data_IF_382947620102
#
_entry.id   IF_382947620102
#
_cell.length_a   1.000
_cell.length_b   1.000
_cell.length_c   1.000
_cell.angle_alpha   90.00
_cell.angle_beta   90.00
_cell.angle_gamma   90.00
#
_symmetry.space_group_name_H-M   'P 1'
#
loop_
_entity.id
_entity.type
_entity.pdbx_description
1 polymer ?
#
# COMPACT_ATOMS: atom_id res chain seq x y z
N UNK A 1 18.79 -19.07 -17.08
CA UNK A 1 18.44 -17.33 -17.83
C UNK A 1 19.93 -16.78 -17.59
N UNK A 2 20.28 -16.07 -18.70
CA UNK A 2 21.33 -16.00 -19.15
C UNK A 2 21.96 -14.96 -17.72
N UNK A 3 21.21 -14.35 -16.98
CA UNK A 3 21.52 -12.94 -16.31
C UNK A 3 21.35 -12.82 -15.05
N UNK A 4 21.12 -13.46 -13.80
CA UNK A 4 20.62 -13.93 -12.51
C UNK A 4 20.70 -11.96 -11.61
N UNK A 5 22.33 -11.64 -11.40
CA UNK A 5 22.16 -10.46 -11.34
C UNK A 5 21.52 -9.35 -11.70
N UNK A 6 21.97 -9.13 -13.07
CA UNK A 6 20.79 -7.76 -13.62
C UNK A 6 19.07 -8.35 -13.27
N UNK A 7 18.68 -9.34 -13.16
CA UNK A 7 17.13 -9.33 -12.67
C UNK A 7 17.38 -8.91 -11.37
N UNK A 8 18.14 -9.26 -10.64
CA UNK A 8 18.15 -8.92 -9.17
C UNK A 8 18.25 -7.40 -9.06
N UNK A 9 19.09 -6.39 -9.42
CA UNK A 9 19.41 -5.52 -9.49
C UNK A 9 17.42 -4.16 -10.51
N UNK A 10 17.12 -5.02 -11.79
CA UNK A 10 15.82 -4.82 -12.13
C UNK A 10 14.71 -4.60 -10.66
N UNK A 11 14.48 -6.02 -10.25
CA UNK A 11 13.84 -5.94 -9.05
C UNK A 11 13.91 -5.16 -7.69
N UNK A 12 14.81 -4.87 -7.27
CA UNK A 12 15.57 -4.30 -6.56
C UNK A 12 15.04 -2.95 -7.02
N UNK A 13 15.01 -1.93 -7.96
CA UNK A 13 14.91 -0.70 -8.96
C UNK A 13 13.32 -0.56 -9.04
N UNK A 14 12.44 -1.57 -9.29
CA UNK A 14 10.98 -1.71 -9.48
C UNK A 14 11.13 -1.69 -7.88
N UNK A 15 11.38 -2.52 -6.85
CA UNK A 15 10.77 -2.07 -5.28
C UNK A 15 11.00 -1.09 -4.76
N UNK A 16 12.07 -0.34 -4.92
CA UNK A 16 12.34 0.93 -4.24
C UNK A 16 11.43 1.81 -4.67
N UNK A 17 10.63 1.53 -6.33
CA UNK A 17 9.74 2.98 -7.09
C UNK A 17 8.60 2.40 -6.41
N UNK A 18 8.18 1.31 -5.76
CA UNK A 18 6.67 1.23 -5.59
C UNK A 18 6.96 1.41 -4.64
N UNK A 19 7.83 1.33 -3.39
CA UNK A 19 7.99 1.53 -1.89
C UNK A 19 7.86 3.12 -2.03
N UNK A 20 8.51 3.91 -2.42
CA UNK A 20 8.33 5.17 -2.77
C UNK A 20 7.25 6.06 -3.20
N UNK A 21 6.68 5.11 -4.13
CA UNK A 21 5.15 5.43 -4.26
C UNK A 21 3.71 5.20 -3.55
N UNK A 22 4.13 4.16 -2.77
CA UNK A 22 3.46 4.02 -1.94
C UNK A 22 3.73 4.55 -0.38
N UNK A 23 4.69 5.24 0.19
CA UNK A 23 4.75 6.03 0.95
C UNK A 23 4.32 7.68 0.61
N UNK A 24 4.43 7.96 -0.78
CA UNK A 24 4.02 9.17 -1.59
C UNK A 24 2.06 9.35 -1.10
N UNK A 25 1.82 8.04 -1.57
CA UNK A 25 0.42 7.99 -2.01
C UNK A 25 -0.54 7.60 0.06
N UNK A 26 0.50 7.63 1.19
CA UNK A 26 -0.10 7.13 2.21
C UNK A 26 0.11 8.15 3.18
N UNK A 27 1.50 9.29 2.78
CA UNK A 27 1.57 10.54 2.87
C UNK A 27 0.25 11.75 2.36
N UNK A 28 -0.12 11.06 1.28
CA UNK A 28 -0.57 12.19 0.68
C UNK A 28 -2.25 12.87 1.53
N UNK A 29 -1.93 14.33 1.61
CA UNK A 29 -3.15 15.02 1.81
C UNK A 29 -4.35 15.23 1.17
N UNK A 30 -4.18 14.65 -0.11
CA UNK A 30 -5.61 14.77 -0.66
C UNK A 30 -6.74 13.48 -0.36
N UNK A 31 -5.24 12.25 -0.34
CA UNK A 31 -6.00 10.72 0.43
C UNK A 31 -6.75 10.89 1.48
N UNK A 32 -6.15 11.60 2.45
CA UNK A 32 -6.65 12.36 3.56
C UNK A 32 -7.79 12.81 3.65
N UNK A 33 -7.73 13.99 3.30
CA UNK A 33 -9.10 14.76 2.83
C UNK A 33 -9.99 13.99 2.28
N UNK A 34 -9.80 12.92 0.92
CA UNK A 34 -11.01 12.22 0.78
C UNK A 34 -11.63 11.46 1.76
N UNK A 35 -11.07 10.62 2.17
CA UNK A 35 -11.17 10.16 3.77
C UNK A 35 -11.92 10.64 4.73
N UNK A 36 -11.50 11.68 5.24
CA UNK A 36 -12.34 12.60 6.13
C UNK A 36 -13.97 12.63 5.52
N UNK A 37 -14.10 13.33 4.03
CA UNK A 37 -14.93 13.99 3.67
C UNK A 37 -16.33 12.80 3.94
N UNK A 38 -15.31 11.22 3.60
CA UNK A 38 -16.12 10.04 3.59
C UNK A 38 -16.93 10.08 4.84
N UNK A 39 -15.84 9.98 6.02
CA UNK A 39 -16.55 9.50 7.46
C UNK A 39 -17.31 10.64 7.53
N UNK A 40 -17.18 11.65 7.74
CA UNK A 40 -18.55 13.23 7.92
C UNK A 40 -19.46 12.84 7.01
N UNK A 41 -19.60 12.33 5.84
CA UNK A 41 -20.65 12.05 5.24
C UNK A 41 -21.31 10.83 5.59
N UNK A 42 -20.42 9.70 5.37
CA UNK A 42 -21.18 8.13 6.25
C UNK A 42 -21.85 8.57 7.90
N UNK A 43 -21.46 9.85 8.90
CA UNK A 43 -22.07 9.87 9.61
C UNK A 43 -23.18 11.00 9.67
N UNK A 44 -23.30 11.51 8.76
CA UNK A 44 -24.14 12.65 8.43
C UNK A 44 -25.76 12.00 7.13
N UNK A 45 -25.97 10.79 7.70
CA UNK A 45 -27.64 10.49 7.39
C UNK A 45 -28.52 10.71 8.74
N UNK A 46 -29.86 10.88 8.10
CA UNK A 46 -30.95 11.26 8.49
C UNK A 46 -31.18 12.89 8.51
N UNK A 47 -30.79 13.83 8.55
CA UNK A 47 -31.19 15.44 8.53
C UNK A 47 -31.56 15.58 7.17
N UNK A 48 -31.05 15.58 5.71
CA UNK A 48 -31.02 15.93 4.72
C UNK A 48 -32.20 15.60 3.68
N UNK A 49 -32.47 14.43 3.88
CA UNK A 49 -33.56 13.36 3.42
C UNK A 49 -34.90 14.11 4.04
N UNK A 50 -35.09 15.14 5.17
CA UNK A 50 -36.19 15.53 5.46
C UNK A 50 -36.51 16.62 4.84
N UNK A 51 -35.51 17.71 4.39
CA UNK A 51 -35.54 19.00 3.65
C UNK A 51 -36.26 18.97 1.93
N UNK A 52 -35.37 17.90 1.47
CA UNK A 52 -35.50 17.31 -0.20
C UNK A 52 -37.53 17.15 -0.64
N UNK A 53 -37.70 16.93 0.51
CA UNK A 53 -38.97 16.54 0.49
C UNK A 53 -40.14 17.82 0.24
N UNK A 54 -40.13 18.69 0.81
CA UNK A 54 -40.76 20.22 0.62
C UNK A 54 -40.71 20.97 -0.54
N UNK A 55 -39.39 21.07 -1.33
CA UNK A 55 -38.44 22.26 -1.52
C UNK A 55 -38.27 21.64 -3.31
N UNK A 56 -38.33 21.48 -4.51
CA UNK A 56 -37.86 21.34 -5.33
C UNK A 56 -36.10 21.24 -6.19
N UNK A 57 -36.00 22.51 -5.49
CA UNK A 57 -34.93 23.33 -5.69
C UNK A 57 -33.45 22.50 -4.49
N UNK A 58 -34.42 22.28 -3.71
CA UNK A 58 -33.66 21.51 -2.42
C UNK A 58 -32.99 19.78 -2.86
N UNK A 59 -34.07 19.72 -3.70
CA UNK A 59 -33.79 18.22 -4.34
C UNK A 59 -32.56 18.24 -5.52
N UNK A 60 -32.88 19.39 -6.10
CA UNK A 60 -31.56 19.50 -6.89
C UNK A 60 -30.27 19.03 -6.70
N UNK A 61 -30.21 20.45 -5.18
CA UNK A 61 -28.89 19.92 -4.60
C UNK A 61 -28.67 18.67 -3.93
N UNK A 62 -29.61 18.21 -3.50
CA UNK A 62 -29.16 16.94 -3.03
C UNK A 62 -29.01 15.73 -4.04
N UNK A 63 -29.32 15.60 -5.02
CA UNK A 63 -28.82 14.79 -6.20
C UNK A 63 -27.46 15.11 -6.49
N UNK A 64 -27.35 16.40 -6.75
CA UNK A 64 -26.11 16.84 -7.02
C UNK A 64 -24.65 16.72 -6.04
N UNK A 65 -25.59 16.85 -4.65
CA UNK A 65 -24.00 16.46 -3.17
C UNK A 65 -24.32 14.77 -3.40
N UNK A 66 -25.22 13.97 -3.72
CA UNK A 66 -25.08 12.72 -4.11
C UNK A 66 -23.73 11.97 -5.03
N UNK A 67 -24.27 12.51 -6.03
CA UNK A 67 -23.29 12.64 -7.47
C UNK A 67 -22.11 13.20 -7.09
N UNK A 68 -21.53 13.79 -6.63
CA UNK A 68 -20.32 14.57 -5.68
C UNK A 68 -19.48 13.43 -4.90
N UNK A 69 -20.48 12.96 -4.08
CA UNK A 69 -20.05 11.99 -2.75
C UNK A 69 -19.13 10.58 -3.40
N UNK A 70 -20.55 10.15 -4.51
CA UNK A 70 -20.19 8.76 -5.32
C UNK A 70 -19.38 8.85 -6.06
N UNK A 71 -18.65 10.16 -6.45
CA UNK A 71 -17.66 10.40 -7.20
C UNK A 71 -15.88 10.45 -6.89
N UNK A 72 -16.26 11.10 -5.47
CA UNK A 72 -15.43 11.26 -4.50
C UNK A 72 -14.88 9.79 -3.77
N UNK A 73 -15.84 8.57 -3.45
CA UNK A 73 -15.45 7.30 -3.20
C UNK A 73 -15.17 6.73 -4.24
N UNK A 74 -15.81 6.44 -5.40
CA UNK A 74 -14.89 6.17 -6.48
C UNK A 74 -13.15 6.20 -6.49
N UNK A 75 -13.05 7.44 -6.21
CA UNK A 75 -11.69 8.18 -6.19
C UNK A 75 -11.22 7.83 -4.96
N UNK A 76 -11.57 7.62 -3.91
CA UNK A 76 -10.59 6.60 -3.24
C UNK A 76 -10.79 5.43 -2.96
N UNK A 77 -11.82 4.82 -3.51
CA UNK A 77 -11.46 2.84 -3.72
C UNK A 77 -10.04 2.97 -4.65
N UNK A 78 -9.99 3.94 -5.68
CA UNK A 78 -9.36 3.69 -6.66
C UNK A 78 -7.98 3.71 -6.23
N UNK A 79 -7.79 5.46 -5.34
CA UNK A 79 -6.20 5.50 -5.01
C UNK A 79 -5.91 3.95 -3.99
N UNK A 80 -6.89 4.00 -2.80
CA UNK A 80 -6.70 3.13 -2.29
C UNK A 80 -6.49 1.38 -2.54
N UNK A 81 -6.89 1.13 -3.35
CA UNK A 81 -6.52 0.01 -4.71
C UNK A 81 -5.10 0.15 -5.40
N UNK A 82 -4.57 1.31 -5.93
CA UNK A 82 -3.30 1.80 -6.35
C UNK A 82 -2.27 1.50 -5.57
N UNK A 83 -2.66 2.28 -4.04
CA UNK A 83 -1.76 2.27 -2.63
C UNK A 83 -1.40 0.70 -2.58
N UNK A 84 -2.47 0.09 -2.49
CA UNK A 84 -2.22 -1.55 -2.04
C UNK A 84 -1.46 -2.55 -2.91
N UNK A 85 -1.48 -2.04 -4.02
CA UNK A 85 -0.93 -2.64 -5.02
C UNK A 85 0.65 -1.98 -5.06
N UNK A 86 0.86 -0.64 -4.81
CA UNK A 86 2.03 -0.40 -5.16
C UNK A 86 3.01 -0.87 -3.57
N UNK A 87 2.11 -1.30 -2.56
CA UNK A 87 3.18 -2.19 -1.04
C UNK A 87 2.91 -3.46 -1.82
N UNK A 88 2.33 -3.97 -2.61
CA UNK A 88 2.27 -5.72 -2.82
C UNK A 88 3.19 -5.90 -3.81
N UNK A 89 3.30 -5.13 -4.40
CA UNK A 89 4.35 -5.39 -5.64
C UNK A 89 6.11 -4.76 -4.98
N UNK A 90 5.91 -3.92 -4.19
CA UNK A 90 7.43 -3.66 -3.52
C UNK A 90 7.75 -4.70 -2.65
N UNK A 91 6.94 -5.71 -2.24
CA UNK A 91 6.86 -6.37 -1.03
C UNK A 91 7.97 -7.73 -1.97
N UNK A 92 6.85 -8.03 -2.72
CA UNK A 92 6.83 -8.92 -3.89
C UNK A 92 8.42 -8.91 -5.10
N UNK A 93 8.76 -7.67 -5.23
CA UNK A 93 10.06 -7.30 -5.78
C UNK A 93 11.40 -7.42 -4.93
N UNK A 94 11.29 -7.11 -4.15
CA UNK A 94 12.45 -7.51 -2.86
C UNK A 94 12.53 -8.63 -2.81
N UNK A 95 11.29 -9.22 -1.98
CA UNK A 95 11.79 -10.84 -2.57
C UNK A 95 12.49 -11.34 -3.88
N UNK A 96 12.02 -10.76 -5.03
CA UNK A 96 12.44 -11.30 -6.04
C UNK A 96 14.01 -10.85 -6.42
N UNK A 97 14.29 -9.91 -6.00
CA UNK A 97 15.61 -9.23 -5.76
C UNK A 97 16.51 -10.02 -5.14
N UNK A 98 16.00 -10.31 -3.80
CA UNK A 98 16.90 -11.62 -2.86
C UNK A 98 17.18 -12.95 -3.27
N UNK A 99 16.25 -13.39 -3.99
CA UNK A 99 16.45 -14.88 -4.76
C UNK A 99 17.48 -14.41 -5.73
N UNK A 100 17.86 -13.20 -6.27
CA UNK A 100 18.84 -13.42 -7.31
C UNK A 100 20.19 -12.21 -7.17
N UNK A 101 20.15 -11.78 -6.16
CA UNK A 101 21.36 -10.36 -5.51
C UNK A 101 21.61 -10.67 -4.15
N UNK A 102 23.02 -10.40 -3.96
CA UNK A 102 23.78 -11.08 -2.97
C UNK A 102 24.16 -9.70 -1.69
N UNK A 103 23.83 -8.61 -2.40
CA UNK A 103 23.71 -7.18 -1.52
C UNK A 103 22.45 -7.46 -0.39
N UNK A 104 22.34 -8.74 0.19
CA UNK A 104 21.09 -8.87 0.92
C UNK A 104 20.69 -7.82 2.03
N UNK A 105 21.36 -7.22 2.82
CA UNK A 105 21.15 -6.50 4.45
C UNK A 105 20.46 -5.43 4.00
N UNK A 106 20.71 -4.35 2.99
CA UNK A 106 19.89 -3.18 2.37
C UNK A 106 18.48 -3.96 2.50
N UNK A 107 18.55 -4.70 1.06
CA UNK A 107 17.27 -5.37 1.04
C UNK A 107 16.31 -6.17 1.79
N UNK A 108 17.18 -7.03 3.25
CA UNK A 108 16.12 -7.89 3.78
C UNK A 108 15.99 -6.80 5.03
N UNK A 109 17.19 -5.93 5.52
CA UNK A 109 16.10 -4.57 6.34
C UNK A 109 15.11 -3.81 5.88
N UNK A 110 15.14 -3.40 4.04
CA UNK A 110 13.92 -2.73 4.02
C UNK A 110 12.85 -3.66 3.85
N UNK A 111 12.98 -4.88 3.39
CA UNK A 111 11.85 -5.89 3.31
C UNK A 111 10.90 -6.09 4.52
N UNK A 112 12.02 -6.50 5.24
CA UNK A 112 11.32 -6.93 6.81
C UNK A 112 10.77 -5.38 7.50
N UNK A 113 11.30 -4.29 7.51
CA UNK A 113 10.48 -3.31 8.32
C UNK A 113 9.61 -2.95 7.31
N UNK A 114 9.09 -3.35 6.49
CA UNK A 114 7.86 -2.63 5.25
C UNK A 114 6.85 -4.09 5.69
N UNK A 115 7.56 -4.98 5.69
CA UNK A 115 6.29 -6.41 6.31
C UNK A 115 6.22 -6.36 7.40
N UNK A 116 6.86 -6.09 8.36
CA UNK A 116 6.12 -5.74 10.07
C UNK A 116 5.62 -4.76 10.02
N UNK A 117 5.41 -3.54 8.95
CA UNK A 117 4.35 -2.65 9.18
C UNK A 117 3.05 -2.65 8.93
N UNK A 118 2.61 -3.90 7.61
CA UNK A 118 1.52 -4.39 7.35
C UNK A 118 1.22 -5.77 8.16
N UNK A 119 1.84 -6.68 8.42
CA UNK A 119 2.21 -7.86 9.12
C UNK A 119 0.43 -8.30 9.39
N UNK A 120 -0.12 -7.27 10.03
CA UNK A 120 -1.62 -7.79 10.54
C UNK A 120 -3.01 -7.68 9.42
N UNK A 121 -2.31 -7.66 8.03
CA UNK A 121 -2.98 -7.65 6.34
C UNK A 121 -2.73 -9.38 6.28
N UNK A 122 -3.82 -10.14 6.52
CA UNK A 122 -3.99 -11.58 6.33
C UNK A 122 -3.79 -11.58 4.57
N UNK A 123 -4.28 -10.70 3.82
CA UNK A 123 -4.39 -11.03 2.73
C UNK A 123 -2.78 -10.84 1.71
N UNK A 124 -2.77 -9.53 2.00
CA UNK A 124 -0.67 -9.07 1.96
C UNK A 124 0.31 -10.58 2.37
N UNK A 125 0.10 -10.66 3.40
CA UNK A 125 0.50 -11.73 4.23
C UNK A 125 0.32 -13.09 3.13
N UNK A 126 -0.66 -13.65 2.78
CA UNK A 126 -0.94 -14.52 2.09
C UNK A 126 -0.49 -14.73 0.85
N UNK A 127 -0.62 -13.48 0.12
CA UNK A 127 0.44 -13.36 -1.09
C UNK A 127 1.92 -13.32 -0.97
N UNK A 128 2.75 -12.75 -0.03
CA UNK A 128 4.12 -12.72 0.22
C UNK A 128 4.70 -14.32 0.38
N UNK A 129 3.59 -14.64 1.28
CA UNK A 129 4.47 -16.44 1.90
C UNK A 129 4.57 -17.22 0.56
N UNK A 130 3.86 -17.14 -0.77
CA UNK A 130 4.16 -17.86 -1.54
C UNK A 130 5.52 -17.47 -2.22
N UNK A 131 5.94 -16.04 -2.05
CA UNK A 131 7.62 -15.63 -2.72
C UNK A 131 8.55 -15.85 -1.52
N UNK A 132 8.01 -15.98 -0.73
CA UNK A 132 9.05 -15.95 0.81
C UNK A 132 9.76 -17.44 0.66
N UNK A 133 9.35 -18.51 -0.01
CA UNK A 133 9.79 -19.69 -0.28
C UNK A 133 11.25 -19.89 -0.87
N UNK A 134 10.35 -19.02 -1.76
CA UNK A 134 12.03 -18.94 -2.81
C UNK A 134 13.03 -18.08 -2.45
N UNK A 135 13.23 -17.58 -1.51
CA UNK A 135 14.37 -16.60 -1.18
C UNK A 135 14.71 -18.04 0.09
N UNK A 136 16.35 -18.12 -0.01
CA UNK A 136 17.60 -19.27 0.66
C UNK A 136 17.31 -18.47 2.29
N UNK A 137 16.72 -19.30 2.80
CA UNK A 137 16.82 -18.79 4.03
C UNK A 137 18.28 -18.19 5.29
N UNK A 138 19.78 -19.16 4.29
CA UNK A 138 20.92 -18.64 4.91
C UNK A 138 20.83 -17.20 4.78
N UNK A 139 20.32 -16.21 3.85
CA UNK A 139 20.36 -14.60 3.81
C UNK A 139 20.22 -13.76 4.96
N UNK A 140 18.74 -14.65 5.54
CA UNK A 140 18.20 -13.80 6.57
C UNK A 140 18.89 -14.20 7.97
N UNK A 141 20.26 -15.18 7.84
CA UNK A 141 21.25 -15.60 9.44
C UNK A 141 22.36 -14.40 9.24
N UNK A 142 22.40 -13.78 7.93
CA UNK A 142 23.58 -12.86 8.11
C UNK A 142 23.76 -11.25 8.71
N UNK A 143 22.01 -11.19 8.67
CA UNK A 143 22.33 -10.09 8.92
C UNK A 143 21.53 -10.06 11.19
N UNK A 144 21.93 -11.11 11.45
CA UNK A 144 22.12 -11.65 13.11
C UNK A 144 23.38 -10.83 13.16
N UNK A 145 24.53 -11.08 12.84
CA UNK A 145 25.73 -10.99 13.06
C UNK A 145 26.33 -9.45 13.42
N UNK A 146 25.78 -8.61 13.13
CA UNK A 146 26.01 -6.96 13.29
C UNK A 146 25.16 -6.35 14.38
N UNK A 147 24.02 -7.56 15.44
CA UNK A 147 23.32 -6.95 16.39
C UNK A 147 23.77 -7.36 17.49
N UNK A 148 25.28 -8.32 17.55
CA UNK A 148 25.66 -8.95 18.56
C UNK A 148 27.08 -8.18 18.89
N UNK A 149 27.43 -7.29 18.41
CA UNK A 149 29.03 -6.89 18.72
C UNK A 149 29.07 -5.43 18.63
N UNK A 150 28.39 -4.35 19.87
CA UNK A 150 29.41 -3.50 20.19
C UNK A 150 28.46 -3.67 22.54
N UNK A 151 29.40 -3.97 23.01
CA UNK A 151 28.95 -4.01 24.18
C UNK A 151 30.40 -4.54 24.29
#
# INVERSE_FOLDING_TARGET
MKHPEALGEISYSYAKFADQQYHKMEDSEEMKKIEEIYEKAASRDQGASKLAKVDGGAKRLVALKERLFEEDNNRLESLSKLQTRYLSSSLTMYLSSLSHYDKADEVIFRFVSLWLEHHYDDALTKGISAHLNSVPTHKFITSGQSVVGTT
#
